data_IF_443938729396
#
_entry.id   IF_443938729396
#
_cell.length_a   1.000
_cell.length_b   1.000
_cell.length_c   1.000
_cell.angle_alpha   90.00
_cell.angle_beta   90.00
_cell.angle_gamma   90.00
#
_symmetry.space_group_name_H-M   'P 1'
#
loop_
_entity.id
_entity.type
_entity.pdbx_description
1 polymer ?
#
# COMPACT_ATOMS: atom_id res chain seq x y z
N UNK A 1 54.36 17.62 -3.62
CA UNK A 1 53.64 17.49 -2.02
C UNK A 1 52.26 17.59 -2.86
N UNK A 2 51.63 16.27 -3.41
CA UNK A 2 50.49 16.04 -4.06
C UNK A 2 49.25 15.69 -2.19
N UNK A 3 48.47 16.35 -1.89
CA UNK A 3 47.77 16.22 -0.72
C UNK A 3 46.20 15.72 -1.63
N UNK A 4 45.84 14.37 -1.49
CA UNK A 4 44.81 13.91 -1.89
C UNK A 4 43.86 14.01 -0.84
N UNK A 5 42.74 14.87 -1.23
CA UNK A 5 41.47 15.01 0.38
C UNK A 5 40.64 13.81 -0.30
N UNK A 6 40.78 13.03 0.65
CA UNK A 6 39.66 12.31 0.34
C UNK A 6 37.85 12.45 0.75
N UNK A 7 36.96 13.07 -0.30
CA UNK A 7 35.90 13.11 0.58
C UNK A 7 34.91 12.10 0.52
N UNK A 8 34.63 11.64 2.34
CA UNK A 8 33.86 10.28 2.33
C UNK A 8 32.30 11.27 1.55
N UNK A 9 31.96 10.43 0.62
CA UNK A 9 30.17 10.21 0.46
C UNK A 9 29.82 10.01 1.67
N UNK A 10 29.21 10.94 2.00
CA UNK A 10 27.81 10.67 2.98
C UNK A 10 26.66 9.75 2.26
N UNK A 11 26.53 8.50 1.93
CA UNK A 11 25.27 7.80 1.50
C UNK A 11 24.08 8.39 2.26
N UNK A 12 22.95 9.13 1.48
CA UNK A 12 21.56 9.43 2.14
C UNK A 12 20.76 8.40 2.72
N UNK A 13 21.13 8.64 3.89
CA UNK A 13 20.18 7.86 5.14
C UNK A 13 18.51 8.26 4.18
N UNK A 14 17.57 7.30 3.90
CA UNK A 14 16.12 7.47 3.62
C UNK A 14 16.04 8.13 5.05
N UNK A 15 15.37 9.37 4.79
CA UNK A 15 14.86 10.02 5.89
C UNK A 15 12.73 9.40 6.36
N UNK A 16 12.92 8.87 7.37
CA UNK A 16 11.81 8.43 8.00
C UNK A 16 10.38 9.48 7.20
N UNK A 17 9.68 8.48 6.75
CA UNK A 17 8.40 9.22 6.12
C UNK A 17 8.00 10.48 7.59
N UNK A 18 7.54 11.44 7.36
CA UNK A 18 7.19 12.62 7.99
C UNK A 18 5.54 11.94 8.33
N UNK A 19 5.27 13.19 9.07
CA UNK A 19 3.83 12.58 9.58
C UNK A 19 2.62 13.22 8.50
N UNK A 20 3.05 14.29 7.73
CA UNK A 20 1.89 14.70 6.34
C UNK A 20 1.92 13.26 5.49
N UNK A 21 3.30 12.66 5.34
CA UNK A 21 3.54 11.54 4.02
C UNK A 21 2.77 10.43 4.33
N UNK A 22 2.72 10.12 5.67
CA UNK A 22 2.10 8.94 6.35
C UNK A 22 0.21 9.22 6.18
N UNK A 23 -0.63 10.80 6.65
CA UNK A 23 -1.44 11.06 7.01
C UNK A 23 -1.70 11.35 4.76
N UNK A 24 -1.57 11.64 3.95
CA UNK A 24 -0.98 11.77 2.52
C UNK A 24 -1.64 9.97 2.23
N UNK A 25 -0.43 8.93 2.66
CA UNK A 25 -0.87 7.83 2.79
C UNK A 25 -2.08 7.08 2.94
N UNK A 26 -2.77 7.53 4.46
CA UNK A 26 -4.43 7.22 4.76
C UNK A 26 -4.94 7.49 3.80
N UNK A 27 -5.21 9.01 3.17
CA UNK A 27 -6.00 9.44 2.35
C UNK A 27 -6.12 8.75 1.45
N UNK A 28 -4.93 8.24 0.71
CA UNK A 28 -5.04 7.17 -0.23
C UNK A 28 -5.40 5.72 -0.56
N UNK A 29 -4.97 5.49 0.61
CA UNK A 29 -6.16 4.09 0.94
C UNK A 29 -7.71 4.03 1.57
N UNK A 30 -8.08 5.02 2.11
CA UNK A 30 -9.23 5.74 2.44
C UNK A 30 -9.68 6.21 1.31
N UNK A 31 -9.42 6.78 0.25
CA UNK A 31 -10.41 7.17 -0.77
C UNK A 31 -9.72 6.99 -2.70
N UNK A 32 -8.30 7.40 -2.24
CA UNK A 32 -7.92 7.58 -3.90
C UNK A 32 -8.02 6.47 -4.58
N UNK A 33 -7.46 5.33 -3.59
CA UNK A 33 -7.40 4.20 -4.04
C UNK A 33 -8.06 2.95 -3.50
N UNK A 34 -9.16 3.89 -2.74
CA UNK A 34 -10.11 3.02 -2.13
C UNK A 34 -10.05 1.63 -1.81
N UNK A 35 -8.70 1.41 -1.19
CA UNK A 35 -7.83 0.18 -0.94
C UNK A 35 -9.06 -0.42 0.44
N UNK A 36 -9.46 -0.07 1.47
CA UNK A 36 -10.45 -0.12 2.11
C UNK A 36 -11.76 -0.60 1.28
N UNK A 37 -12.24 -0.63 0.81
CA UNK A 37 -13.62 -1.24 -0.02
C UNK A 37 -12.92 -2.71 -0.41
N UNK A 38 -12.16 -3.35 -0.23
CA UNK A 38 -11.48 -4.79 -0.01
C UNK A 38 -10.88 -4.74 1.14
N UNK A 39 -9.81 -4.53 1.39
CA UNK A 39 -8.84 -4.32 2.71
C UNK A 39 -9.71 -4.30 3.89
N UNK A 40 -10.51 -3.54 4.29
CA UNK A 40 -10.79 -2.77 5.21
C UNK A 40 -10.45 -1.44 5.80
N UNK A 41 -10.78 -0.53 6.76
CA UNK A 41 -10.10 0.42 6.75
C UNK A 41 -8.76 0.43 7.78
N UNK A 42 -8.84 -0.47 8.26
CA UNK A 42 -7.98 -1.36 9.31
C UNK A 42 -6.56 -2.15 8.33
N UNK A 43 -6.94 -2.34 7.22
CA UNK A 43 -6.44 -3.41 6.57
C UNK A 43 -6.42 -4.54 7.23
N UNK A 44 -7.46 -4.77 7.91
CA UNK A 44 -7.57 -6.47 8.31
C UNK A 44 -9.27 -7.19 7.50
N UNK A 45 -8.63 -6.96 6.78
CA UNK A 45 -9.53 -7.92 5.56
C UNK A 45 -11.15 -7.95 5.89
N UNK A 46 -11.58 -7.19 6.55
CA UNK A 46 -13.37 -6.66 7.27
C UNK A 46 -13.51 -5.27 5.88
N UNK A 47 -13.90 -5.63 4.65
CA UNK A 47 -14.11 -4.74 4.12
C UNK A 47 -15.08 -4.09 4.23
N UNK A 48 -15.46 -2.49 3.64
CA UNK A 48 -16.24 -1.88 3.54
C UNK A 48 -17.38 -1.78 2.39
N UNK A 49 -16.64 -2.01 1.52
CA UNK A 49 -18.21 -2.59 0.23
C UNK A 49 -18.60 -3.98 0.49
N UNK A 50 -19.55 -4.27 0.31
CA UNK A 50 -19.86 -5.34 0.27
C UNK A 50 -20.21 -6.43 -1.38
N UNK A 51 -20.08 -5.17 -2.14
CA UNK A 51 -20.01 -5.93 -3.28
C UNK A 51 -18.15 -6.79 -3.89
N UNK A 52 -17.64 -5.80 -3.21
CA UNK A 52 -16.13 -6.32 -3.27
C UNK A 52 -15.65 -7.85 -3.18
N UNK A 53 -14.68 -8.14 -4.12
CA UNK A 53 -13.89 -9.28 -2.85
C UNK A 53 -13.60 -9.10 -2.03
N UNK A 54 -13.14 -10.10 -1.08
CA UNK A 54 -12.58 -10.38 0.18
C UNK A 54 -11.17 -9.34 0.47
N UNK A 55 -10.14 -8.90 0.57
CA UNK A 55 -9.17 -8.33 0.47
C UNK A 55 -8.49 -9.52 1.74
N UNK A 56 -7.06 -9.49 1.47
CA UNK A 56 -6.42 -10.03 2.78
C UNK A 56 -6.11 -9.30 4.05
N UNK A 57 -6.43 -10.02 5.05
CA UNK A 57 -5.94 -9.18 6.16
C UNK A 57 -4.28 -9.17 6.29
N UNK A 58 -3.96 -7.98 5.88
CA UNK A 58 -2.62 -6.87 5.86
C UNK A 58 -1.93 -6.63 7.03
N UNK A 59 -2.66 -6.88 8.00
CA UNK A 59 -1.97 -6.42 9.62
C UNK A 59 -1.42 -8.23 9.88
N UNK A 60 -1.72 -8.88 9.73
CA UNK A 60 -1.06 -10.22 9.92
C UNK A 60 -0.19 -10.78 8.66
N UNK A 61 -0.23 -10.04 7.48
CA UNK A 61 0.68 -10.94 6.82
C UNK A 61 2.12 -10.48 6.77
N UNK A 62 3.11 -11.13 5.92
CA UNK A 62 4.62 -11.35 6.58
C UNK A 62 4.74 -10.27 5.03
N UNK A 63 5.03 -9.35 4.44
CA UNK A 63 5.34 -8.45 3.20
C UNK A 63 6.67 -7.82 3.66
N UNK A 64 7.64 -7.71 2.31
CA UNK A 64 7.76 -6.79 2.28
C UNK A 64 7.75 -5.47 1.38
N UNK A 65 8.44 -4.60 1.56
CA UNK A 65 7.87 -3.52 1.19
C UNK A 65 8.01 -2.83 -0.42
N UNK A 66 8.84 -3.56 -0.30
CA UNK A 66 8.83 -4.06 -2.68
C UNK A 66 8.15 -4.76 -2.99
N UNK A 67 7.56 -5.61 -2.44
CA UNK A 67 6.36 -6.73 -3.00
C UNK A 67 5.16 -6.21 -2.79
N UNK A 68 5.02 -5.18 -1.46
CA UNK A 68 3.99 -4.42 -1.85
C UNK A 68 3.79 -3.17 -2.42
N UNK A 69 5.01 -2.20 -2.76
CA UNK A 69 4.51 -1.75 -4.04
C UNK A 69 4.70 -2.48 -5.00
N UNK A 70 5.21 -3.50 -5.71
CA UNK A 70 4.58 -4.19 -6.58
C UNK A 70 3.09 -4.62 -7.00
N UNK A 71 2.99 -5.08 -6.00
CA UNK A 71 1.47 -5.09 -5.67
C UNK A 71 0.47 -4.38 -5.78
N UNK A 72 1.14 -2.96 -5.39
CA UNK A 72 -0.07 -1.96 -5.66
C UNK A 72 0.07 -0.91 -7.11
N UNK A 73 1.44 -1.37 -7.57
CA UNK A 73 1.79 -0.72 -8.85
C UNK A 73 0.99 -1.34 -9.97
N UNK A 74 0.98 -3.07 -9.45
CA UNK A 74 0.86 -4.06 -10.66
C UNK A 74 -0.61 -4.82 -10.47
N UNK A 75 -1.37 -4.40 -9.34
CA UNK A 75 -2.35 -5.68 -9.03
C UNK A 75 -1.97 -6.80 -8.69
N UNK A 76 -2.89 -7.74 -8.29
CA UNK A 76 -2.75 -9.03 -8.71
C UNK A 76 -3.86 -10.05 -9.64
N UNK A 77 -2.82 -10.08 -11.30
CA UNK A 77 -3.93 -10.80 -11.86
C UNK A 77 -4.51 -12.12 -11.80
N UNK A 78 -5.54 -11.97 -11.45
CA UNK A 78 -6.63 -13.58 -11.16
C UNK A 78 -7.03 -13.60 -9.98
N UNK A 79 -6.93 -12.09 -9.06
CA UNK A 79 -7.45 -12.14 -7.51
C UNK A 79 -8.28 -10.67 -7.60
N UNK A 80 -8.86 -10.26 -8.43
CA UNK A 80 -9.42 -8.76 -8.98
C UNK A 80 -8.89 -7.35 -8.03
N UNK A 81 -7.52 -7.70 -7.33
CA UNK A 81 -6.91 -6.26 -6.97
C UNK A 81 -6.32 -5.58 -8.33
N UNK A 82 -6.86 -4.23 -8.94
CA UNK A 82 -6.57 -3.64 -9.65
C UNK A 82 -4.94 -3.64 -9.56
N UNK A 83 -4.28 -2.56 -10.99
CA UNK A 83 -3.00 -2.20 -11.39
C UNK A 83 -3.32 -0.89 -10.77
N UNK A 84 -2.68 0.05 -10.39
CA UNK A 84 -2.99 1.40 -9.97
C UNK A 84 -1.85 2.58 -10.62
N UNK A 85 -0.69 1.69 -11.21
CA UNK A 85 0.45 2.16 -12.08
C UNK A 85 -0.48 2.67 -13.44
N UNK A 86 -0.34 4.04 -14.01
CA UNK A 86 -0.81 4.24 -15.31
C UNK A 86 -0.15 3.21 -16.75
N UNK A 87 0.88 3.07 -16.56
CA UNK A 87 1.99 2.29 -17.40
C UNK A 87 2.12 0.83 -16.99
N UNK A 88 1.00 0.22 -15.86
CA UNK A 88 1.02 -0.97 -15.78
C UNK A 88 0.81 -1.97 -17.03
N UNK A 89 2.07 -3.00 -16.88
CA UNK A 89 2.06 -4.02 -18.12
C UNK A 89 2.05 -3.55 -19.64
N UNK A 90 2.53 -2.20 -19.56
CA UNK A 90 2.84 -1.38 -20.79
C UNK A 90 3.92 -2.04 -21.05
N UNK A 91 4.49 -2.29 -20.62
CA UNK A 91 6.29 -2.72 -20.99
C UNK A 91 7.08 -3.70 -20.46
N UNK A 92 6.66 -4.39 -19.55
CA UNK A 92 6.75 -5.17 -18.68
C UNK A 92 7.68 -4.94 -17.75
N UNK A 93 7.51 -3.88 -16.97
CA UNK A 93 7.87 -3.46 -15.62
C UNK A 93 7.32 -4.57 -14.60
N UNK A 94 5.60 -4.96 -14.52
CA UNK A 94 4.72 -5.91 -14.31
C UNK A 94 4.52 -7.31 -14.12
N UNK A 95 6.14 -8.03 -13.19
CA UNK A 95 5.93 -9.46 -13.04
C UNK A 95 6.50 -9.98 -14.39
N UNK A 96 7.18 -9.21 -15.10
CA UNK A 96 7.86 -9.26 -16.80
C UNK A 96 6.93 -9.25 -17.56
N UNK A 97 5.52 -9.11 -17.61
CA UNK A 97 4.71 -9.19 -18.30
C UNK A 97 3.99 -7.88 -18.55
N UNK A 98 3.47 -7.97 -20.33
CA UNK A 98 3.06 -7.09 -20.86
C UNK A 98 1.39 -7.29 -20.87
N UNK A 99 0.71 -6.44 -21.29
CA UNK A 99 -0.98 -6.74 -21.93
C UNK A 99 -1.19 -7.68 -22.71
N UNK A 100 -0.36 -7.99 -23.37
CA UNK A 100 -0.38 -9.09 -24.20
C UNK A 100 -0.21 -10.65 -23.77
N UNK A 101 0.28 -10.53 -22.72
CA UNK A 101 0.65 -11.57 -21.87
C UNK A 101 -0.03 -12.22 -20.99
N UNK A 102 -0.60 -11.01 -20.45
CA UNK A 102 -1.98 -11.22 -19.51
C UNK A 102 -3.24 -12.40 -20.38
N UNK A 103 -3.54 -11.46 -21.07
CA UNK A 103 -3.98 -11.80 -22.12
C UNK A 103 -4.70 -13.47 -22.81
N UNK A 104 -3.24 -13.99 -23.24
CA UNK A 104 -2.60 -15.11 -23.46
C UNK A 104 -2.44 -15.95 -22.76
N UNK A 105 -2.60 -15.71 -21.04
CA UNK A 105 -2.92 -16.69 -19.97
C UNK A 105 -4.37 -16.36 -19.53
N UNK A 106 -5.22 -15.88 -20.13
CA UNK A 106 -6.57 -15.85 -19.37
C UNK A 106 -6.35 -15.32 -18.55
N UNK A 107 -5.40 -14.09 -17.65
CA UNK A 107 -5.35 -13.63 -16.90
C UNK A 107 -6.04 -11.75 -17.15
N UNK A 108 -6.92 -11.78 -15.78
CA UNK A 108 -7.35 -10.14 -16.14
C UNK A 108 -7.19 -9.36 -14.53
N UNK A 109 -7.55 -8.03 -15.26
CA UNK A 109 -7.47 -7.11 -13.92
C UNK A 109 -8.65 -6.33 -13.55
N UNK A 110 -9.34 -5.88 -12.87
CA UNK A 110 -10.33 -4.87 -13.06
C UNK A 110 -9.49 -3.12 -13.23
N UNK A 111 -10.54 -2.62 -13.52
CA UNK A 111 -10.16 -0.97 -13.58
C UNK A 111 -9.71 -0.33 -12.42
N UNK A 112 -8.52 0.31 -11.88
CA UNK A 112 -9.10 1.23 -10.55
C UNK A 112 -9.88 1.97 -10.54
N UNK A 113 -10.43 2.68 -9.05
CA UNK A 113 -10.96 3.74 -8.70
C UNK A 113 -10.40 5.11 -9.53
N UNK A 114 -9.09 4.77 -9.13
CA UNK A 114 -8.27 6.03 -9.83
C UNK A 114 -6.77 5.59 -9.76
N UNK A 115 -5.91 5.78 -11.08
CA UNK A 115 -4.47 5.54 -11.40
C UNK A 115 -3.57 6.43 -10.02
N UNK A 116 -2.41 5.83 -9.71
CA UNK A 116 -1.11 6.59 -8.67
C UNK A 116 -0.26 6.91 -8.85
N UNK A 117 0.39 8.18 -8.62
CA UNK A 117 1.75 8.16 -9.15
C UNK A 117 2.96 7.28 -8.31
N UNK A 118 3.72 7.68 -8.86
CA UNK A 118 4.77 6.59 -8.07
C UNK A 118 5.07 7.42 -6.90
N UNK A 119 4.90 8.60 -6.49
CA UNK A 119 5.25 9.08 -5.26
C UNK A 119 4.14 8.48 -4.23
N UNK A 120 2.80 8.71 -4.88
CA UNK A 120 1.11 7.62 -3.97
C UNK A 120 1.84 6.67 -3.53
N UNK A 121 2.25 5.98 -4.62
CA UNK A 121 2.69 4.47 -4.27
C UNK A 121 3.10 4.37 -2.88
N UNK A 122 4.41 4.99 -2.75
CA UNK A 122 5.10 5.19 -2.01
C UNK A 122 4.86 5.53 -0.59
N UNK A 123 3.98 6.64 -0.68
CA UNK A 123 3.38 7.20 -0.10
C UNK A 123 1.93 6.18 1.14
N UNK A 124 1.81 5.60 0.41
CA UNK A 124 1.01 4.54 0.72
C UNK A 124 1.33 3.29 0.95
N UNK A 125 2.93 3.24 0.92
CA UNK A 125 2.99 1.83 1.58
C UNK A 125 3.96 2.10 2.67
N UNK A 126 4.16 3.17 2.95
CA UNK A 126 4.73 3.88 4.04
C UNK A 126 3.73 4.20 5.45
N UNK A 127 2.64 4.59 4.96
CA UNK A 127 1.10 4.56 5.88
C UNK A 127 1.02 3.00 6.17
N UNK A 128 1.01 2.00 5.41
CA UNK A 128 0.70 0.82 5.38
C UNK A 128 1.84 0.07 6.57
N UNK A 129 3.21 0.31 6.07
CA UNK A 129 4.17 -0.25 7.12
C UNK A 129 4.55 0.31 8.50
N UNK A 130 4.08 1.95 8.56
CA UNK A 130 3.87 2.32 9.60
C UNK A 130 2.04 2.09 10.82
N UNK A 131 0.89 2.03 10.15
CA UNK A 131 -0.49 1.49 10.75
C UNK A 131 -0.75 0.33 10.44
N UNK A 132 -0.11 -0.38 9.42
CA UNK A 132 -1.46 -1.50 9.16
C UNK A 132 -0.48 -3.14 9.20
N UNK A 133 0.71 -3.43 8.16
CA UNK A 133 1.23 -4.44 8.27
C UNK A 133 1.99 -4.79 9.06
N UNK A 134 1.97 -5.81 9.90
CA UNK A 134 2.98 -6.37 10.96
C UNK A 134 2.22 -5.66 12.51
N UNK A 135 1.65 -4.58 12.17
CA UNK A 135 1.12 -4.89 13.60
C UNK A 135 -0.29 -5.44 14.24
N UNK A 136 -0.15 -6.54 13.60
CA UNK A 136 -1.40 -7.74 14.43
C UNK A 136 -2.73 -7.36 14.84
N UNK A 137 -3.45 -8.13 15.00
CA UNK A 137 -4.80 -7.65 15.31
C UNK A 137 -5.26 -6.35 15.84
N UNK A 138 -6.33 -5.63 15.78
CA UNK A 138 -6.29 -4.08 15.60
C UNK A 138 -7.00 -4.56 17.38
N UNK A 139 -7.10 -3.48 17.90
CA UNK A 139 -7.61 -3.07 19.60
C UNK A 139 -7.79 -1.95 19.77
N UNK A 140 -8.20 -1.39 20.85
CA UNK A 140 -8.61 0.21 21.51
C UNK A 140 -7.35 0.95 21.64
N UNK A 141 -6.20 0.37 21.85
CA UNK A 141 -5.06 1.72 21.89
C UNK A 141 -4.35 1.69 20.29
N UNK A 142 -4.12 0.85 19.70
CA UNK A 142 -3.88 0.61 18.15
C UNK A 142 -4.79 1.61 17.22
N UNK A 143 -5.97 1.42 17.54
CA UNK A 143 -6.86 2.20 16.77
C UNK A 143 -6.59 3.95 17.23
N UNK A 144 -6.50 4.16 18.53
CA UNK A 144 -6.40 5.48 19.04
C UNK A 144 -4.95 6.05 18.15
N UNK A 145 -3.54 4.99 18.08
CA UNK A 145 -3.09 5.19 17.72
C UNK A 145 -2.43 5.64 15.90
N UNK A 146 -3.84 4.59 14.93
CA UNK A 146 -3.90 4.74 13.89
C UNK A 146 -4.68 5.87 13.44
N UNK A 147 -5.55 6.49 14.36
CA UNK A 147 -6.16 7.17 14.15
C UNK A 147 -5.29 9.06 14.68
N UNK A 148 -4.51 8.89 15.57
CA UNK A 148 -3.90 9.87 16.60
C UNK A 148 -4.67 10.40 17.39
N UNK A 149 -5.82 10.13 17.56
CA UNK A 149 -7.18 10.32 18.53
C UNK A 149 -8.14 9.41 18.82
N UNK A 150 -8.70 9.57 19.86
CA UNK A 150 -9.54 8.58 19.79
C UNK A 150 -11.18 8.83 19.11
N UNK A 151 -11.46 8.47 18.30
CA UNK A 151 -12.60 8.82 17.20
C UNK A 151 -13.89 7.25 17.53
N UNK A 152 -14.99 7.58 17.07
CA UNK A 152 -16.04 6.66 17.26
C UNK A 152 -15.59 4.87 16.56
N UNK A 153 -15.01 4.57 15.82
CA UNK A 153 -14.62 3.53 15.51
C UNK A 153 -13.78 2.78 16.54
N UNK A 154 -13.24 3.42 17.68
CA UNK A 154 -12.22 2.56 18.50
C UNK A 154 -13.21 2.39 19.66
N UNK A 155 -14.25 2.61 20.00
CA UNK A 155 -15.94 2.14 20.29
C UNK A 155 -15.94 0.98 19.87
N UNK A 156 -15.65 0.41 19.25
CA UNK A 156 -16.46 -1.13 18.49
C UNK A 156 -15.31 -2.15 19.36
N UNK A 157 -14.28 -1.38 20.19
CA UNK A 157 -13.02 -2.76 21.04
C UNK A 157 -13.11 -2.27 22.20
N UNK A 158 -13.11 -3.72 23.12
CA UNK A 158 -13.51 -3.50 24.18
C UNK A 158 -12.24 -2.32 25.31
N UNK A 159 -13.11 -2.02 26.35
CA UNK A 159 -11.66 -0.93 26.95
C UNK A 159 -10.49 -1.18 27.46
#
# INVERSE_FOLDING_TARGET
>A
MFLAALQLAQGARAQPPDAADIAEGMRILLQKGNCQACHGWAGDGRKMDSQMPDGANLREAKLERGDVIVAIKCGRPGRSMPAFDKLAYSDGRCYGMKQADLKSSGLGLPDPPATLQPREIELLADFLFAKIIGKGPMNRAKCIEYWGAEVEACGEFPK
#
